data_IF_056520029387
#
_entry.id   IF_056520029387
#
_cell.length_a   1.000
_cell.length_b   1.000
_cell.length_c   1.000
_cell.angle_alpha   90.00
_cell.angle_beta   90.00
_cell.angle_gamma   90.00
#
_symmetry.space_group_name_H-M   'P 1'
#
loop_
_entity.id
_entity.type
_entity.pdbx_description
1 polymer ?
#
# COMPACT_ATOMS: atom_id res chain seq x y z
N UNK A 1 42.42 -60.98 -19.80
CA UNK A 1 40.96 -60.98 -20.44
C UNK A 1 40.47 -60.02 -20.64
N UNK A 2 40.46 -59.06 -21.78
CA UNK A 2 39.84 -57.47 -22.20
C UNK A 2 38.34 -58.46 -22.64
N UNK A 3 37.32 -57.04 -21.85
CA UNK A 3 36.09 -57.50 -22.42
C UNK A 3 36.05 -56.96 -23.72
N UNK A 4 36.17 -57.37 -25.12
CA UNK A 4 35.77 -57.05 -26.01
C UNK A 4 34.39 -56.48 -25.71
N UNK A 5 33.81 -54.93 -26.25
CA UNK A 5 32.15 -55.15 -26.70
C UNK A 5 32.25 -55.42 -28.42
N UNK A 6 31.00 -57.04 -27.70
CA UNK A 6 30.19 -56.95 -28.70
C UNK A 6 28.92 -56.43 -29.02
N UNK A 7 29.39 -55.55 -29.70
CA UNK A 7 28.14 -54.46 -30.12
C UNK A 7 28.13 -54.17 -31.08
N UNK A 8 27.49 -54.31 -32.38
CA UNK A 8 27.91 -54.04 -33.97
C UNK A 8 27.82 -52.72 -34.01
N UNK A 9 28.67 -52.17 -35.16
CA UNK A 9 28.85 -51.13 -35.37
C UNK A 9 27.64 -50.05 -35.79
N UNK A 10 26.62 -50.61 -35.41
CA UNK A 10 24.98 -49.83 -35.67
C UNK A 10 24.73 -49.38 -34.52
N UNK A 11 24.31 -50.43 -33.56
CA UNK A 11 23.92 -50.44 -32.16
C UNK A 11 24.03 -49.10 -31.33
N UNK A 12 25.19 -48.44 -31.23
CA UNK A 12 25.59 -46.77 -30.89
C UNK A 12 24.45 -45.62 -31.70
N UNK A 13 24.48 -46.26 -32.92
CA UNK A 13 23.64 -45.14 -33.59
C UNK A 13 22.42 -45.52 -33.72
N UNK A 14 21.59 -46.66 -33.37
CA UNK A 14 20.58 -47.09 -33.00
C UNK A 14 19.45 -46.22 -31.87
N UNK A 15 20.78 -46.33 -31.37
CA UNK A 15 20.43 -45.74 -29.09
C UNK A 15 20.68 -44.13 -29.29
N UNK A 16 21.45 -43.65 -29.99
CA UNK A 16 21.52 -41.88 -30.41
C UNK A 16 20.45 -42.26 -31.54
N UNK A 17 19.90 -42.74 -32.13
CA UNK A 17 18.83 -42.18 -32.80
C UNK A 17 17.26 -42.19 -31.62
N UNK A 18 17.29 -43.24 -31.07
CA UNK A 18 15.78 -43.60 -30.08
C UNK A 18 16.02 -42.88 -28.84
N UNK A 19 17.24 -41.93 -28.91
CA UNK A 19 17.17 -40.84 -27.38
C UNK A 19 17.09 -39.61 -28.43
N UNK A 20 17.45 -39.53 -29.46
CA UNK A 20 16.97 -37.81 -30.24
C UNK A 20 15.48 -37.89 -30.71
N UNK A 21 14.98 -38.96 -31.02
CA UNK A 21 13.47 -39.12 -31.31
C UNK A 21 12.55 -39.07 -29.87
N UNK A 22 13.64 -39.49 -29.32
CA UNK A 22 12.82 -39.13 -26.99
C UNK A 22 12.67 -37.92 -27.04
N UNK A 23 13.83 -36.54 -27.14
CA UNK A 23 14.04 -35.80 -26.91
C UNK A 23 13.01 -35.08 -27.72
N UNK A 24 12.87 -35.06 -29.06
CA UNK A 24 11.79 -34.62 -30.34
C UNK A 24 10.54 -35.07 -29.50
N UNK A 25 10.15 -35.54 -28.91
CA UNK A 25 8.80 -36.02 -28.18
C UNK A 25 8.53 -35.43 -26.96
N UNK A 26 9.49 -35.51 -26.22
CA UNK A 26 9.32 -34.45 -24.98
C UNK A 26 9.79 -33.10 -25.51
N UNK A 27 10.52 -32.63 -26.40
CA UNK A 27 10.43 -31.62 -26.77
C UNK A 27 8.98 -30.72 -27.03
N UNK A 28 8.04 -31.38 -28.04
CA UNK A 28 6.58 -31.59 -28.12
C UNK A 28 5.67 -31.31 -27.46
N UNK A 29 5.54 -32.27 -27.08
CA UNK A 29 4.51 -33.17 -26.15
C UNK A 29 4.50 -32.50 -24.82
N UNK A 30 5.85 -32.57 -24.04
CA UNK A 30 6.41 -31.56 -22.48
C UNK A 30 5.76 -30.44 -22.72
N UNK A 31 6.22 -29.85 -23.94
CA UNK A 31 5.12 -28.51 -23.91
C UNK A 31 4.00 -28.21 -23.69
N UNK A 32 3.48 -29.32 -24.11
CA UNK A 32 1.56 -28.94 -24.38
C UNK A 32 1.47 -29.73 -22.88
N UNK A 33 1.94 -30.58 -22.54
CA UNK A 33 1.40 -31.42 -21.29
C UNK A 33 2.29 -30.38 -20.06
N UNK A 34 2.99 -29.35 -19.99
CA UNK A 34 3.44 -28.60 -19.26
C UNK A 34 2.24 -27.40 -18.97
N UNK A 35 2.00 -26.59 -20.25
CA UNK A 35 0.93 -25.54 -20.36
C UNK A 35 -0.48 -26.36 -19.91
N UNK A 36 -0.79 -27.38 -19.52
CA UNK A 36 -2.09 -28.00 -19.17
C UNK A 36 -1.83 -28.10 -17.90
N UNK A 37 -0.81 -28.66 -17.14
CA UNK A 37 -0.57 -28.77 -15.83
C UNK A 37 -0.88 -27.16 -15.36
N UNK A 38 0.05 -26.05 -15.73
CA UNK A 38 0.43 -24.48 -15.59
C UNK A 38 -0.89 -24.16 -15.91
N UNK A 39 -1.66 -24.23 -16.44
CA UNK A 39 -3.29 -23.95 -16.68
C UNK A 39 -4.13 -24.18 -15.44
N UNK A 40 -4.05 -25.75 -15.30
CA UNK A 40 -4.73 -26.25 -14.07
C UNK A 40 -4.25 -25.80 -12.27
N UNK A 41 -2.91 -25.38 -12.21
CA UNK A 41 -2.47 -25.08 -11.48
C UNK A 41 -3.13 -23.25 -11.00
N UNK A 42 -2.88 -22.33 -11.92
CA UNK A 42 -3.58 -20.76 -12.41
C UNK A 42 -5.06 -20.94 -12.11
N UNK A 43 -5.78 -22.11 -12.66
CA UNK A 43 -7.30 -21.99 -12.46
C UNK A 43 -7.52 -22.40 -10.86
N UNK A 44 -6.58 -23.46 -10.32
CA UNK A 44 -7.01 -23.19 -8.81
C UNK A 44 -7.52 -21.82 -8.00
N UNK A 45 -5.79 -21.43 -8.55
CA UNK A 45 -5.56 -20.43 -7.71
C UNK A 45 -6.61 -19.00 -8.31
N UNK A 46 -7.15 -18.95 -9.24
CA UNK A 46 -8.24 -17.89 -9.72
C UNK A 46 -9.28 -18.15 -8.55
N UNK A 47 -9.88 -19.41 -8.44
CA UNK A 47 -11.09 -20.20 -7.85
C UNK A 47 -10.79 -19.20 -6.25
N UNK A 48 -9.87 -19.78 -5.93
CA UNK A 48 -9.19 -18.74 -4.82
C UNK A 48 -9.89 -17.28 -5.05
N UNK A 49 -8.91 -16.38 -5.99
CA UNK A 49 -8.83 -15.08 -5.81
C UNK A 49 -10.79 -14.76 -6.37
N UNK A 50 -11.23 -15.65 -7.04
CA UNK A 50 -12.76 -15.10 -7.22
C UNK A 50 -13.34 -15.49 -5.61
N UNK A 51 -12.91 -16.31 -4.90
CA UNK A 51 -13.99 -16.86 -3.90
C UNK A 51 -13.31 -15.19 -2.85
N UNK A 52 -12.03 -15.31 -2.86
CA UNK A 52 -11.94 -13.74 -1.83
C UNK A 52 -12.64 -12.60 -2.57
N UNK A 53 -12.34 -12.24 -3.93
CA UNK A 53 -13.17 -11.18 -4.31
C UNK A 53 -14.87 -11.21 -4.02
N UNK A 54 -15.55 -12.05 -3.65
CA UNK A 54 -16.75 -12.57 -3.98
C UNK A 54 -17.22 -12.27 -2.19
N UNK A 55 -16.42 -12.63 -1.21
CA UNK A 55 -16.61 -12.53 0.22
C UNK A 55 -16.24 -11.41 0.69
N UNK A 56 -15.03 -10.32 -0.12
CA UNK A 56 -14.46 -9.01 0.47
C UNK A 56 -15.98 -7.79 -0.28
N UNK A 57 -16.74 -8.53 -1.18
CA UNK A 57 -17.54 -7.77 -2.02
C UNK A 57 -18.87 -8.10 -0.91
N UNK A 58 -19.07 -9.07 -0.67
CA UNK A 58 -20.13 -9.82 0.39
C UNK A 58 -19.97 -8.41 1.92
N UNK A 59 -18.40 -8.34 2.33
CA UNK A 59 -18.35 -7.66 3.76
C UNK A 59 -18.67 -6.10 3.09
N UNK A 60 -18.29 -5.53 2.08
CA UNK A 60 -18.73 -4.25 2.18
C UNK A 60 -19.63 -4.05 1.72
N UNK A 61 -21.11 -4.97 1.14
CA UNK A 61 -22.22 -4.75 1.25
C UNK A 61 -22.95 -4.84 2.85
N UNK A 62 -22.29 -6.03 3.39
CA UNK A 62 -22.71 -6.11 5.04
C UNK A 62 -23.20 -4.75 5.69
N UNK A 63 -21.13 -4.56 5.83
CA UNK A 63 -20.60 -3.24 6.60
C UNK A 63 -21.96 -2.07 5.88
N UNK A 64 -21.96 -2.06 4.70
CA UNK A 64 -22.80 -0.59 4.65
C UNK A 64 -24.48 -0.76 5.09
N UNK A 65 -24.80 -2.02 5.16
CA UNK A 65 -26.37 -2.39 5.70
C UNK A 65 -26.16 -2.16 7.24
N UNK A 66 -24.66 -2.33 7.56
CA UNK A 66 -25.11 -2.42 9.24
C UNK A 66 -24.99 -1.01 9.75
N UNK A 67 -24.18 -0.37 9.09
CA UNK A 67 -23.65 1.08 9.64
C UNK A 67 -24.23 2.48 8.60
N UNK A 68 -24.35 2.07 7.33
CA UNK A 68 -25.39 3.21 6.41
C UNK A 68 -26.76 3.27 6.70
N UNK A 69 -27.55 1.86 7.10
CA UNK A 69 -28.67 2.11 7.16
C UNK A 69 -29.96 2.73 5.84
N UNK A 70 -29.10 1.98 4.63
CA UNK A 70 -29.75 2.23 3.22
C UNK A 70 -31.23 2.40 3.18
N UNK A 71 -32.01 3.17 2.57
CA UNK A 71 -33.56 2.36 2.63
C UNK A 71 -33.78 1.28 0.99
N UNK A 72 -32.85 1.30 0.53
CA UNK A 72 -32.75 0.20 -0.67
C UNK A 72 -31.46 -0.60 -0.44
N UNK A 73 -31.87 -1.71 -1.58
CA UNK A 73 -30.51 -2.36 -1.12
C UNK A 73 -28.84 -2.26 -2.14
N UNK A 74 -27.81 -1.34 -1.40
CA UNK A 74 -26.82 -1.17 -2.17
C UNK A 74 -26.12 -1.92 -3.19
N UNK A 75 -26.37 -3.18 -3.26
CA UNK A 75 -25.80 -3.85 -4.37
C UNK A 75 -25.41 -3.61 -5.46
N UNK A 76 -26.20 -3.32 -6.54
CA UNK A 76 -25.81 -2.29 -7.34
C UNK A 76 -24.98 -1.54 -8.00
N UNK A 77 -24.92 -0.62 -6.44
CA UNK A 77 -24.57 0.40 -6.23
C UNK A 77 -23.06 0.14 -6.24
N UNK A 78 -23.00 -0.60 -5.51
CA UNK A 78 -21.55 -1.36 -4.70
C UNK A 78 -20.46 -1.92 -6.02
N UNK A 79 -21.52 -2.43 -6.73
CA UNK A 79 -21.27 -3.36 -8.02
C UNK A 79 -20.37 -2.18 -8.98
N UNK A 80 -21.34 -1.04 -9.08
CA UNK A 80 -20.77 0.10 -10.13
C UNK A 80 -19.70 0.73 -9.26
N UNK A 81 -18.99 0.66 -7.98
CA UNK A 81 -18.45 1.10 -6.84
C UNK A 81 -17.18 0.76 -7.39
N UNK A 82 -17.10 -1.02 -7.23
CA UNK A 82 -16.06 -1.54 -7.57
C UNK A 82 -15.65 -1.44 -9.04
N UNK A 83 -16.18 -0.86 -9.89
CA UNK A 83 -15.85 -1.01 -11.32
C UNK A 83 -15.59 0.75 -11.40
N UNK A 84 -15.54 1.21 -10.79
CA UNK A 84 -14.83 3.02 -10.90
C UNK A 84 -13.18 3.06 -10.97
N UNK A 85 -12.83 3.72 -11.89
CA UNK A 85 -11.67 4.02 -12.32
C UNK A 85 -11.24 6.06 -12.17
N UNK A 86 -9.92 5.51 -12.03
CA UNK A 86 -9.35 7.08 -12.49
C UNK A 86 -8.15 7.57 -13.71
N UNK A 87 -8.27 8.14 -14.23
CA UNK A 87 -7.22 8.07 -15.18
C UNK A 87 -6.44 9.31 -15.09
N UNK A 88 -4.89 9.24 -15.06
CA UNK A 88 -3.80 9.69 -14.92
C UNK A 88 -3.73 11.14 -15.90
N UNK A 89 -3.45 12.29 -15.30
CA UNK A 89 -3.15 12.86 -16.32
C UNK A 89 -2.11 13.09 -17.32
N UNK A 90 -2.51 13.60 -18.73
CA UNK A 90 -1.29 13.80 -20.04
C UNK A 90 0.15 13.78 -19.57
N UNK A 91 1.08 13.21 -19.96
CA UNK A 91 2.01 13.42 -19.24
C UNK A 91 3.40 13.91 -20.45
N UNK A 92 2.75 14.04 -21.74
CA UNK A 92 3.64 14.51 -22.53
C UNK A 92 4.24 16.10 -22.32
N UNK A 93 3.45 17.26 -21.44
CA UNK A 93 4.20 18.45 -20.66
C UNK A 93 4.48 18.45 -19.71
N UNK A 94 5.34 18.02 -19.42
CA UNK A 94 5.74 17.82 -17.92
C UNK A 94 5.43 18.72 -17.04
N UNK A 95 5.90 20.13 -17.25
CA UNK A 95 5.39 21.35 -16.70
C UNK A 95 3.89 21.27 -15.74
N UNK A 96 3.83 21.45 -14.83
CA UNK A 96 2.44 21.28 -13.73
C UNK A 96 1.95 20.06 -13.97
N UNK A 97 2.40 19.04 -13.93
CA UNK A 97 1.46 17.55 -14.03
C UNK A 97 1.49 17.13 -12.77
N UNK A 98 2.00 17.80 -11.58
CA UNK A 98 1.83 17.29 -10.28
C UNK A 98 0.54 17.84 -9.80
N UNK A 99 0.09 19.34 -10.14
CA UNK A 99 -0.64 19.89 -10.06
C UNK A 99 -1.91 19.37 -10.57
N UNK A 100 -2.03 19.44 -11.80
CA UNK A 100 -3.14 18.54 -12.66
C UNK A 100 -3.49 17.03 -11.74
N UNK A 101 -2.47 16.05 -11.30
CA UNK A 101 -2.44 14.90 -10.62
C UNK A 101 -3.31 15.01 -9.45
N UNK A 102 -2.90 16.69 -8.60
CA UNK A 102 -3.50 16.65 -7.66
C UNK A 102 -4.83 16.77 -7.29
N UNK A 103 -5.24 17.63 -8.41
CA UNK A 103 -6.25 18.38 -8.88
C UNK A 103 -7.22 16.95 -9.14
N UNK A 104 -7.08 15.76 -9.98
CA UNK A 104 -7.53 14.72 -10.09
C UNK A 104 -7.47 13.78 -9.19
N UNK A 105 -6.65 13.66 -8.30
CA UNK A 105 -6.81 12.78 -7.13
C UNK A 105 -7.71 13.63 -5.96
N UNK A 106 -8.00 14.89 -5.67
CA UNK A 106 -9.19 15.72 -5.00
C UNK A 106 -10.74 15.48 -5.24
N UNK A 107 -10.21 15.41 -6.99
CA UNK A 107 -11.93 14.75 -7.31
C UNK A 107 -12.52 13.63 -7.42
N UNK A 108 -11.00 12.69 -7.23
CA UNK A 108 -11.31 11.22 -7.07
C UNK A 108 -11.98 11.16 -5.68
N UNK A 109 -11.10 11.35 -4.48
CA UNK A 109 -11.09 11.82 -3.16
C UNK A 109 -12.68 12.07 -2.48
N UNK A 110 -13.20 13.40 -3.19
CA UNK A 110 -14.36 13.69 -2.98
C UNK A 110 -15.69 13.30 -3.51
N UNK A 111 -15.69 12.37 -4.90
CA UNK A 111 -16.70 11.33 -4.98
C UNK A 111 -16.65 9.98 -4.67
N UNK A 112 -15.52 9.81 -3.92
CA UNK A 112 -15.90 8.53 -3.83
C UNK A 112 -16.45 8.70 -1.93
N UNK A 113 -16.14 9.63 -1.68
CA UNK A 113 -16.54 10.28 0.01
C UNK A 113 -18.33 10.80 -0.41
N UNK A 114 -18.34 11.30 -1.44
CA UNK A 114 -19.97 11.48 -2.02
C UNK A 114 -20.68 10.20 -2.15
N UNK A 115 -20.55 9.11 -3.07
CA UNK A 115 -20.80 7.79 -3.17
C UNK A 115 -21.01 6.77 -1.91
N UNK A 116 -20.06 7.18 -1.01
CA UNK A 116 -19.97 6.32 0.41
C UNK A 116 -21.26 7.23 1.47
N UNK A 117 -21.35 8.46 1.17
CA UNK A 117 -22.72 8.74 1.83
C UNK A 117 -24.02 8.71 1.63
N UNK A 118 -24.07 8.60 0.23
CA UNK A 118 -25.09 8.29 -0.62
C UNK A 118 -25.32 6.53 -0.69
N UNK A 119 -24.22 5.72 -0.28
CA UNK A 119 -24.53 4.67 -0.05
C UNK A 119 -25.06 3.84 1.28
N UNK A 120 -24.49 4.66 2.44
CA UNK A 120 -24.24 4.72 4.04
C UNK A 120 -24.77 6.04 4.73
N UNK A 121 -25.80 6.83 4.64
CA UNK A 121 -26.93 7.92 5.01
C UNK A 121 -26.48 8.52 6.20
N UNK A 122 -26.47 7.35 7.10
CA UNK A 122 -26.51 6.92 8.84
C UNK A 122 -24.77 7.08 9.30
N UNK A 123 -23.92 6.93 8.29
CA UNK A 123 -22.36 6.89 8.44
C UNK A 123 -22.42 8.38 9.15
N UNK A 124 -21.52 8.39 10.59
CA UNK A 124 -20.67 9.26 10.48
C UNK A 124 -19.34 9.77 10.16
N UNK A 125 -18.62 10.44 10.05
CA UNK A 125 -17.59 11.19 9.65
C UNK A 125 -16.55 9.59 9.49
N UNK A 126 -15.87 9.64 10.80
CA UNK A 126 -14.92 8.36 10.71
C UNK A 126 -15.60 7.40 9.97
N UNK A 127 -16.62 6.88 10.38
CA UNK A 127 -17.47 6.03 9.49
C UNK A 127 -17.18 5.62 8.06
N UNK A 128 -17.75 7.12 7.63
CA UNK A 128 -17.08 7.29 6.31
C UNK A 128 -16.21 6.90 5.53
N UNK A 129 -15.42 7.67 6.15
CA UNK A 129 -13.83 7.48 5.73
C UNK A 129 -13.61 5.84 5.78
N UNK A 130 -13.77 4.91 7.13
CA UNK A 130 -13.44 3.41 6.99
C UNK A 130 -14.39 2.66 6.22
N UNK A 131 -15.51 2.87 5.63
CA UNK A 131 -16.39 2.50 4.41
C UNK A 131 -15.57 2.78 2.99
N UNK A 132 -15.17 4.52 2.98
CA UNK A 132 -14.08 4.04 1.95
C UNK A 132 -13.25 3.46 1.76
N UNK A 133 -12.62 3.42 2.71
CA UNK A 133 -11.09 2.08 2.64
C UNK A 133 -11.46 0.74 2.21
N UNK A 134 -12.68 0.39 3.13
CA UNK A 134 -13.11 -0.94 2.94
C UNK A 134 -13.81 -1.10 1.58
N UNK A 135 -14.43 -0.18 0.79
CA UNK A 135 -15.03 -0.14 -0.62
C UNK A 135 -13.58 -0.11 -1.42
N UNK A 136 -12.54 0.57 -1.09
CA UNK A 136 -11.36 0.52 -1.63
C UNK A 136 -10.64 -0.82 -1.96
N UNK A 137 -10.19 -1.40 -0.57
CA UNK A 137 -10.13 -2.72 -0.92
C UNK A 137 -10.71 -3.58 -1.08
N UNK A 138 -11.86 -3.60 -1.63
CA UNK A 138 -13.15 -4.10 -2.34
C UNK A 138 -12.94 -4.77 -4.20
N UNK A 139 -12.59 -2.84 -4.27
CA UNK A 139 -12.46 -2.65 -5.35
C UNK A 139 -10.79 -3.35 -5.87
N UNK A 140 -9.81 -2.84 -5.26
CA UNK A 140 -8.33 -3.97 -5.34
C UNK A 140 -9.19 -5.22 -5.34
N UNK A 141 -9.44 -5.98 -4.63
CA UNK A 141 -9.68 -7.25 -4.70
C UNK A 141 -10.43 -7.67 -6.16
N UNK A 142 -11.30 -6.59 -6.39
CA UNK A 142 -12.27 -7.30 -7.64
C UNK A 142 -11.14 -6.80 -8.98
N UNK A 143 -10.40 -6.01 -8.70
CA UNK A 143 -9.03 -5.71 -10.03
C UNK A 143 -8.34 -6.49 -10.16
N UNK A 144 -7.64 -7.33 -8.80
CA UNK A 144 -6.83 -8.41 -8.90
C UNK A 144 -7.45 -10.21 -9.69
N UNK A 145 -8.49 -9.98 -9.06
CA UNK A 145 -9.27 -11.15 -9.89
C UNK A 145 -9.87 -10.96 -11.60
N UNK A 146 -10.03 -9.54 -11.93
CA UNK A 146 -10.32 -9.49 -13.22
C UNK A 146 -9.24 -9.53 -14.23
N UNK A 147 -8.06 -9.21 -13.56
CA UNK A 147 -6.51 -8.62 -14.01
C UNK A 147 -6.34 -10.20 -14.42
N UNK A 148 -6.29 -11.26 -13.30
CA UNK A 148 -5.55 -12.90 -13.37
C UNK A 148 -6.92 -13.42 -14.18
N UNK A 149 -8.37 -13.28 -14.13
CA UNK A 149 -8.77 -13.53 -14.85
C UNK A 149 -8.39 -13.78 -16.84
N UNK A 150 -7.87 -12.01 -16.99
CA UNK A 150 -8.01 -11.92 -18.36
C UNK A 150 -6.85 -12.47 -18.87
N UNK A 151 -5.67 -12.82 -18.12
CA UNK A 151 -4.42 -13.11 -18.83
C UNK A 151 -4.36 -14.80 -18.62
N UNK A 152 -5.06 -15.50 -17.60
CA UNK A 152 -5.77 -16.80 -17.77
C UNK A 152 -6.00 -17.46 -19.02
N UNK A 153 -7.53 -16.47 -19.61
CA UNK A 153 -8.40 -16.60 -20.62
C UNK A 153 -7.39 -16.43 -21.58
N UNK A 154 -6.98 -15.65 -22.01
CA UNK A 154 -6.06 -15.12 -22.80
C UNK A 154 -4.87 -16.11 -23.41
N UNK A 155 -4.20 -16.47 -22.38
CA UNK A 155 -3.02 -17.92 -22.66
C UNK A 155 -3.76 -18.69 -22.69
N UNK A 156 -5.16 -19.24 -22.23
CA UNK A 156 -5.84 -20.31 -22.75
C UNK A 156 -6.29 -20.38 -24.13
N UNK A 157 -6.83 -19.11 -24.64
CA UNK A 157 -7.52 -19.43 -25.82
C UNK A 157 -5.82 -18.94 -27.25
N UNK A 158 -4.86 -18.40 -26.79
CA UNK A 158 -3.88 -18.30 -27.82
C UNK A 158 -3.11 -19.56 -27.51
N UNK A 159 -2.95 -20.64 -26.72
CA UNK A 159 -2.34 -21.51 -26.22
C UNK A 159 -0.57 -20.78 -25.68
N UNK A 160 -0.54 -19.77 -25.86
CA UNK A 160 0.70 -19.38 -25.40
C UNK A 160 1.37 -19.54 -23.91
N UNK A 161 2.64 -20.52 -24.04
CA UNK A 161 2.78 -21.27 -22.98
C UNK A 161 3.74 -19.50 -22.18
N UNK A 162 3.87 -18.50 -23.11
CA UNK A 162 4.66 -17.32 -22.34
C UNK A 162 3.84 -16.46 -21.51
N UNK A 163 2.57 -16.52 -22.16
CA UNK A 163 1.59 -15.63 -21.19
C UNK A 163 1.22 -16.63 -20.01
N UNK A 164 1.02 -18.03 -20.05
CA UNK A 164 0.66 -18.87 -19.04
C UNK A 164 1.54 -18.66 -18.07
N UNK A 165 2.97 -18.79 -18.38
CA UNK A 165 4.16 -19.16 -17.74
C UNK A 165 4.59 -17.38 -16.46
N UNK A 166 4.19 -16.38 -17.06
CA UNK A 166 3.92 -15.06 -16.47
C UNK A 166 3.09 -14.82 -15.23
N UNK A 167 2.14 -15.40 -15.62
CA UNK A 167 0.75 -15.57 -14.46
C UNK A 167 1.23 -16.17 -13.22
N UNK A 168 1.96 -17.66 -13.80
CA UNK A 168 2.37 -18.66 -12.81
C UNK A 168 3.13 -18.29 -12.09
N UNK A 169 4.65 -17.34 -12.29
CA UNK A 169 5.39 -16.75 -11.74
C UNK A 169 4.77 -15.42 -10.63
N UNK A 170 4.17 -14.71 -11.29
CA UNK A 170 3.16 -13.85 -10.44
C UNK A 170 2.68 -14.51 -9.32
N UNK A 171 1.70 -15.45 -9.28
CA UNK A 171 0.68 -15.41 -8.98
C UNK A 171 0.86 -15.74 -7.27
N UNK A 172 2.12 -16.15 -6.71
CA UNK A 172 2.44 -16.07 -5.43
C UNK A 172 2.48 -15.05 -5.15
N UNK A 173 2.82 -13.58 -5.41
CA UNK A 173 3.06 -12.21 -5.01
C UNK A 173 1.70 -11.84 -5.35
N UNK A 174 0.63 -12.42 -6.15
CA UNK A 174 -0.65 -11.71 -6.43
C UNK A 174 -1.36 -12.27 -5.42
N UNK A 175 -1.07 -13.50 -5.02
CA UNK A 175 -2.09 -13.88 -3.87
C UNK A 175 -1.69 -13.82 -2.53
N UNK A 176 -0.65 -13.54 -2.22
CA UNK A 176 -0.30 -12.86 -0.98
C UNK A 176 -0.52 -11.58 -0.48
N UNK A 177 -1.03 -10.56 -1.74
CA UNK A 177 -1.46 -9.41 -1.92
C UNK A 177 -3.30 -9.38 -2.35
N UNK A 178 -3.34 -10.58 -2.59
CA UNK A 178 -5.27 -10.27 -1.97
C UNK A 178 -5.53 -10.63 -0.91
N UNK A 179 -4.27 -11.83 -0.18
CA UNK A 179 -4.43 -12.20 1.08
C UNK A 179 -4.61 -10.97 2.04
N UNK A 180 -3.50 -9.97 1.70
CA UNK A 180 -3.35 -8.83 2.21
C UNK A 180 -4.64 -7.84 2.20
N UNK A 181 -4.89 -7.41 0.95
CA UNK A 181 -6.75 -6.80 0.91
C UNK A 181 -7.32 -7.22 1.78
N UNK A 182 -7.51 -8.40 1.19
CA UNK A 182 -8.88 -9.04 2.46
C UNK A 182 -8.69 -8.98 3.53
N UNK A 183 -7.67 -9.01 3.99
CA UNK A 183 -7.30 -8.84 5.51
C UNK A 183 -7.63 -7.66 6.10
N UNK A 184 -7.34 -6.55 5.46
CA UNK A 184 -7.08 -4.94 5.16
C UNK A 184 -8.67 -4.54 5.21
N UNK A 185 -9.72 -5.40 4.56
CA UNK A 185 -10.84 -4.86 4.25
C UNK A 185 -11.61 -5.20 5.70
N UNK A 186 -11.60 -6.20 6.17
CA UNK A 186 -11.67 -6.85 7.41
C UNK A 186 -11.47 -5.37 8.62
N UNK A 187 -9.95 -5.47 8.81
CA UNK A 187 -9.35 -3.94 9.47
C UNK A 187 -10.60 -2.90 9.26
N UNK A 188 -10.84 -2.14 8.01
CA UNK A 188 -11.36 -1.30 7.94
C UNK A 188 -13.09 -1.15 7.96
N UNK A 189 -13.52 -2.05 7.90
CA UNK A 189 -14.83 -2.58 8.32
C UNK A 189 -14.90 -2.76 9.80
N UNK A 190 -14.24 -3.01 10.68
CA UNK A 190 -14.21 -2.51 12.31
C UNK A 190 -13.79 -1.55 12.80
N UNK A 191 -12.93 -0.87 11.88
CA UNK A 191 -11.62 0.49 12.43
C UNK A 191 -10.96 0.26 13.37
N UNK A 192 -10.00 -0.96 12.85
CA UNK A 192 -9.14 -1.25 13.50
C UNK A 192 -7.45 -0.88 12.79
N UNK A 193 -6.47 -0.58 13.59
CA UNK A 193 -5.61 0.27 12.78
C UNK A 193 -4.84 -1.11 12.10
N UNK A 194 -4.05 -0.32 11.13
CA UNK A 194 -3.30 -1.27 10.08
C UNK A 194 -1.70 -0.72 10.04
N UNK A 195 -0.90 -1.83 9.56
CA UNK A 195 0.57 -1.57 9.75
C UNK A 195 1.13 -0.40 9.24
N UNK A 196 0.31 0.44 8.31
CA UNK A 196 0.85 1.17 7.75
C UNK A 196 0.71 2.74 8.48
N UNK A 197 -0.35 2.67 9.33
CA UNK A 197 -0.60 3.68 10.62
C UNK A 197 0.39 3.60 11.36
N UNK A 198 1.69 3.30 11.34
CA UNK A 198 2.68 2.79 12.30
C UNK A 198 2.97 4.24 12.58
N UNK A 199 3.69 5.09 11.63
CA UNK A 199 4.25 6.51 11.38
C UNK A 199 2.98 7.37 12.07
N UNK A 200 1.52 7.31 11.44
CA UNK A 200 0.73 7.96 12.24
C UNK A 200 0.51 7.79 13.70
N UNK A 201 0.62 6.42 14.44
CA UNK A 201 0.85 5.55 15.71
C UNK A 201 2.51 6.67 16.56
N UNK A 202 3.09 6.54 16.13
CA UNK A 202 4.07 7.21 16.29
C UNK A 202 4.13 9.34 17.12
N UNK A 203 3.44 9.63 16.08
CA UNK A 203 2.72 11.42 16.05
C UNK A 203 1.83 11.17 17.20
N UNK A 204 0.66 10.49 17.12
CA UNK A 204 -0.09 10.34 17.93
C UNK A 204 -0.04 9.90 19.32
N UNK A 205 0.85 9.35 19.51
CA UNK A 205 2.03 9.46 21.20
C UNK A 205 2.55 10.34 20.94
N UNK A 206 3.27 11.06 20.43
CA UNK A 206 4.10 12.44 20.41
C UNK A 206 2.89 13.71 21.30
N UNK A 207 1.82 13.33 20.38
CA UNK A 207 0.70 14.45 20.73
C UNK A 207 0.27 14.45 22.02
N UNK A 208 0.29 13.06 22.24
CA UNK A 208 -1.06 13.08 23.35
C UNK A 208 -0.43 13.78 24.96
N UNK A 209 -1.64 14.64 25.02
CA UNK A 209 -1.96 15.26 25.99
C UNK A 209 -1.43 17.04 25.90
N UNK A 210 -1.18 17.11 24.52
CA UNK A 210 -1.18 18.36 23.84
C UNK A 210 -2.50 19.14 22.79
N UNK A 211 -2.88 20.66 22.90
CA UNK A 211 -3.48 20.71 22.25
C UNK A 211 -3.40 20.23 20.26
N UNK A 212 -4.24 19.63 20.31
CA UNK A 212 -4.47 19.64 18.70
C UNK A 212 -5.62 20.66 17.81
N UNK A 213 -4.80 20.87 16.64
CA UNK A 213 -5.28 22.05 15.96
C UNK A 213 -5.77 21.57 14.44
N UNK A 214 -6.59 21.63 13.34
CA UNK A 214 -6.56 21.27 11.79
C UNK A 214 -5.24 22.23 11.69
N UNK A 215 -4.59 22.05 10.51
CA UNK A 215 -3.46 22.45 9.81
C UNK A 215 -4.13 22.50 8.30
N UNK A 216 -4.59 21.28 7.61
CA UNK A 216 -4.21 21.25 6.32
C UNK A 216 -5.78 20.63 5.93
N UNK A 217 -5.93 19.87 4.70
CA UNK A 217 -6.99 18.69 4.38
C UNK A 217 -6.58 17.93 5.41
N UNK A 218 -8.05 17.17 5.95
CA UNK A 218 -7.72 15.45 6.77
C UNK A 218 -5.85 15.57 7.50
N UNK A 219 -5.98 16.98 7.59
CA UNK A 219 -4.18 16.81 8.71
C UNK A 219 -4.54 18.05 10.17
N UNK A 220 -3.77 17.40 11.26
CA UNK A 220 -3.53 18.00 12.52
C UNK A 220 -2.17 18.27 12.54
N UNK A 221 -2.25 19.20 13.89
CA UNK A 221 -0.95 19.53 14.14
C UNK A 221 -1.32 19.47 16.05
N UNK A 222 -0.22 19.14 16.60
CA UNK A 222 0.09 19.68 17.85
C UNK A 222 1.71 20.24 18.19
N UNK A 223 1.78 21.25 18.80
CA UNK A 223 2.97 21.80 19.22
C UNK A 223 3.29 21.24 20.87
N UNK A 224 4.29 20.45 20.22
CA UNK A 224 4.69 19.87 21.54
C UNK A 224 6.30 20.34 22.33
N UNK A 225 6.68 20.71 23.30
CA UNK A 225 8.12 20.33 23.94
C UNK A 225 9.00 19.26 24.33
N UNK A 226 10.00 19.19 23.26
CA UNK A 226 10.43 17.85 23.57
C UNK A 226 12.28 18.48 23.77
N UNK A 227 12.97 17.81 24.71
CA UNK A 227 14.54 17.84 24.53
C UNK A 227 14.83 19.70 24.28
N UNK A 228 13.37 20.04 24.88
CA UNK A 228 14.32 22.09 25.03
C UNK A 228 14.00 22.37 23.50
N UNK A 229 13.12 21.90 22.55
CA UNK A 229 12.93 22.63 21.26
C UNK A 229 11.86 22.27 21.49
N UNK A 230 11.00 22.91 20.10
CA UNK A 230 9.16 23.06 20.21
C UNK A 230 9.26 22.39 19.30
N UNK A 231 8.74 21.51 18.80
CA UNK A 231 8.09 20.53 17.79
C UNK A 231 6.94 20.39 17.49
N UNK A 232 6.29 20.71 16.16
CA UNK A 232 4.91 20.78 15.35
C UNK A 232 5.26 19.58 14.96
N UNK A 233 4.29 18.31 15.85
CA UNK A 233 3.64 17.43 15.67
C UNK A 233 2.69 17.03 14.65
N UNK A 234 2.96 16.33 12.89
CA UNK A 234 1.83 16.49 12.04
C UNK A 234 1.37 14.75 12.19
N UNK A 235 0.20 14.68 11.77
CA UNK A 235 -0.38 13.43 11.20
C UNK A 235 -1.64 14.11 10.32
N UNK A 236 -2.49 12.67 10.21
CA UNK A 236 -3.65 12.87 9.14
C UNK A 236 -4.90 12.99 10.35
N UNK A 237 -5.76 13.52 10.02
CA UNK A 237 -6.88 13.56 11.07
C UNK A 237 -7.78 11.88 11.41
N UNK A 238 -7.75 11.37 12.33
CA UNK A 238 -8.24 10.24 12.72
C UNK A 238 -9.07 10.15 14.00
N UNK A 239 -9.94 9.09 14.17
CA UNK A 239 -9.11 7.50 13.90
C UNK A 239 -10.01 7.13 13.15
N UNK A 240 -10.42 7.59 11.96
CA UNK A 240 -11.12 7.52 10.40
C UNK A 240 -9.96 7.47 9.60
N UNK A 241 -10.29 6.28 8.61
CA UNK A 241 -9.22 5.84 7.58
C UNK A 241 -8.46 6.92 6.91
N UNK A 242 -7.69 7.98 7.44
CA UNK A 242 -7.05 8.80 6.28
C UNK A 242 -5.76 8.77 6.00
N UNK A 243 -5.23 9.55 5.12
CA UNK A 243 -3.45 9.63 4.77
C UNK A 243 -3.28 11.30 4.85
N UNK A 244 -4.55 12.04 4.17
CA UNK A 244 -4.12 13.54 4.41
C UNK A 244 -3.67 14.04 3.83
N UNK A 245 -3.19 15.52 3.84
CA UNK A 245 -2.02 16.31 2.57
C UNK A 245 -1.04 16.71 3.51
N UNK A 246 0.24 15.96 3.81
CA UNK A 246 0.90 15.92 5.19
C UNK A 246 1.90 17.08 4.17
N UNK A 247 1.78 17.48 2.74
CA UNK A 247 2.81 18.19 2.06
C UNK A 247 2.40 19.60 2.66
N UNK A 248 0.84 19.58 2.14
CA UNK A 248 0.26 21.41 2.76
C UNK A 248 0.89 21.40 4.17
N UNK A 249 0.15 20.90 5.08
CA UNK A 249 0.60 21.03 6.58
C UNK A 249 1.79 21.54 6.72
N UNK A 250 3.14 20.65 6.25
CA UNK A 250 4.44 21.02 6.21
C UNK A 250 4.52 22.31 5.41
N UNK A 251 4.38 22.57 4.73
CA UNK A 251 4.22 24.06 3.96
C UNK A 251 3.50 24.80 4.95
N UNK A 252 2.55 24.74 5.37
CA UNK A 252 1.66 26.21 6.17
C UNK A 252 2.71 26.10 7.76
N UNK A 253 3.07 25.03 8.09
CA UNK A 253 4.10 24.96 9.55
C UNK A 253 4.80 26.35 9.26
N UNK A 254 6.03 25.67 7.53
CA UNK A 254 7.14 26.36 6.83
C UNK A 254 6.89 27.66 7.25
N UNK A 255 5.35 28.13 6.32
CA UNK A 255 5.15 29.60 6.35
C UNK A 255 4.91 30.57 7.63
N UNK A 256 3.97 29.74 8.54
CA UNK A 256 3.58 30.21 9.48
C UNK A 256 4.59 30.35 10.66
N UNK A 257 6.00 29.66 10.32
CA UNK A 257 7.22 29.86 10.97
C UNK A 257 8.35 31.26 10.16
N UNK A 258 7.75 31.48 9.17
CA UNK A 258 8.72 32.64 8.27
C UNK A 258 10.10 31.84 7.79
N UNK A 259 9.99 30.14 7.96
CA UNK A 259 11.13 29.55 7.50
C UNK A 259 12.07 28.87 8.33
N UNK A 260 12.21 29.60 9.27
CA UNK A 260 12.24 29.25 10.99
C UNK A 260 11.84 27.70 11.32
N UNK A 261 12.70 27.41 10.54
CA UNK A 261 12.72 25.64 10.92
C UNK A 261 13.95 24.94 10.84
N UNK A 262 14.39 24.44 11.98
CA UNK A 262 15.96 23.88 11.91
C UNK A 262 15.99 22.38 10.98
N UNK A 263 14.94 21.74 11.29
CA UNK A 263 15.17 19.82 10.63
C UNK A 263 13.20 19.40 10.76
N UNK A 264 13.55 18.65 9.52
CA UNK A 264 12.21 18.17 9.20
C UNK A 264 12.14 16.49 9.61
N UNK A 265 11.82 15.58 10.39
CA UNK A 265 11.99 14.16 10.77
C UNK A 265 10.40 13.54 10.17
N UNK A 266 10.68 12.93 9.28
CA UNK A 266 9.39 12.28 8.43
C UNK A 266 8.96 10.77 8.74
N UNK A 267 7.98 10.00 9.76
CA UNK A 267 8.31 8.84 9.92
C UNK A 267 7.27 8.06 8.86
N UNK A 268 7.29 6.74 8.58
CA UNK A 268 6.91 6.13 7.74
C UNK A 268 6.96 4.88 7.76
N UNK A 269 6.00 3.74 7.54
CA UNK A 269 6.45 2.03 7.07
C UNK A 269 6.58 2.18 5.75
N UNK A 270 7.64 1.40 5.97
CA UNK A 270 8.05 0.76 4.58
C UNK A 270 8.21 -0.67 4.20
N UNK A 271 7.81 -1.37 3.61
CA UNK A 271 8.58 -3.14 3.08
C UNK A 271 9.62 -3.19 3.71
N UNK A 272 9.65 -4.24 4.31
CA UNK A 272 11.04 -4.72 4.70
C UNK A 272 11.57 -6.12 3.28
N UNK A 273 12.78 -5.82 3.06
CA UNK A 273 13.12 -6.81 2.32
C UNK A 273 13.19 -8.21 3.18
N UNK A 274 13.41 -9.15 2.22
CA UNK A 274 12.97 -10.84 2.88
C UNK A 274 13.80 -10.89 4.16
N UNK A 275 15.34 -10.46 4.14
CA UNK A 275 16.47 -10.24 5.08
C UNK A 275 16.25 -9.45 6.38
N UNK A 276 15.14 -8.64 5.84
CA UNK A 276 15.10 -7.59 7.38
C UNK A 276 14.26 -7.91 7.95
N UNK A 277 14.20 -7.53 9.69
CA UNK A 277 12.90 -7.85 10.61
C UNK A 277 11.80 -6.58 10.79
N UNK A 278 10.88 -7.31 11.03
CA UNK A 278 9.66 -6.87 11.38
C UNK A 278 9.31 -5.69 12.46
N UNK A 279 9.20 -4.71 11.73
CA UNK A 279 9.64 -3.60 13.52
C UNK A 279 11.22 -3.21 13.93
N UNK A 280 12.00 -3.43 12.41
CA UNK A 280 13.50 -2.57 12.51
C UNK A 280 13.11 -1.28 12.21
N UNK A 281 14.14 -0.46 13.12
CA UNK A 281 13.54 0.94 12.42
C UNK A 281 14.60 1.17 12.33
N UNK A 282 14.87 1.96 10.74
CA UNK A 282 15.85 2.12 10.08
C UNK A 282 15.76 3.88 9.98
N UNK A 283 17.29 4.57 9.52
CA UNK A 283 17.34 6.43 9.13
C UNK A 283 17.81 6.25 8.09
N UNK A 284 17.40 7.58 7.73
CA UNK A 284 17.75 8.00 5.86
C UNK A 284 17.54 9.40 6.12
N UNK A 285 17.52 10.28 5.16
CA UNK A 285 17.64 11.84 4.22
C UNK A 285 16.35 11.84 2.94
N UNK A 286 15.52 12.22 3.39
CA UNK A 286 14.75 12.64 2.17
C UNK A 286 12.90 12.63 2.92
N UNK A 287 12.03 12.92 1.77
CA UNK A 287 10.31 12.67 2.38
C UNK A 287 10.13 11.88 2.20
N UNK A 288 10.07 10.71 3.02
CA UNK A 288 9.48 9.45 3.64
C UNK A 288 8.08 9.31 3.34
N UNK A 289 7.37 9.17 2.28
CA UNK A 289 5.88 9.31 2.66
C UNK A 289 5.28 8.16 1.14
N UNK A 290 4.63 7.75 1.25
CA UNK A 290 4.14 6.90 -0.16
C UNK A 290 3.28 7.89 -0.97
N UNK A 291 2.43 6.98 -2.01
CA UNK A 291 1.41 7.64 -2.38
C UNK A 291 2.23 7.65 -4.36
N UNK A 292 1.10 8.82 -4.87
CA UNK A 292 1.15 9.14 -6.14
C UNK A 292 1.93 10.25 -6.47
N UNK A 293 2.95 10.57 -5.53
CA UNK A 293 4.30 11.93 -5.27
C UNK A 293 4.32 12.96 -5.47
N UNK A 294 2.44 13.24 -5.13
CA UNK A 294 2.12 14.58 -5.35
C UNK A 294 2.62 15.42 -3.91
N UNK A 295 2.63 14.72 -2.62
CA UNK A 295 2.95 15.68 -1.44
C UNK A 295 4.46 15.30 -1.18
N UNK A 296 4.88 14.54 -2.05
CA UNK A 296 6.49 13.98 -2.09
C UNK A 296 7.29 15.30 -2.62
N UNK A 297 6.60 15.75 -3.71
CA UNK A 297 7.11 16.82 -4.65
C UNK A 297 7.06 17.91 -3.85
N UNK A 298 5.66 18.37 -3.16
CA UNK A 298 5.60 19.62 -2.66
C UNK A 298 6.30 19.73 -1.43
N UNK A 299 6.45 19.18 -0.49
CA UNK A 299 7.63 18.83 0.38
C UNK A 299 9.17 19.09 -0.09
N UNK A 300 9.70 18.21 -1.27
CA UNK A 300 10.97 18.66 -1.66
C UNK A 300 10.84 19.82 -1.98
N UNK A 301 10.17 20.67 -2.87
CA UNK A 301 9.57 22.36 -3.30
C UNK A 301 10.02 23.07 -2.01
N UNK A 302 9.30 22.54 -1.09
CA UNK A 302 9.12 23.42 0.01
C UNK A 302 10.53 23.49 1.09
N UNK A 303 10.68 22.30 1.43
CA UNK A 303 12.09 22.61 1.72
C UNK A 303 13.72 22.76 0.80
N UNK A 304 13.31 23.18 -0.01
CA UNK A 304 14.54 23.63 -1.44
C UNK A 304 14.52 25.09 -0.95
N UNK A 305 13.31 25.05 -1.25
CA UNK A 305 13.48 26.92 -1.24
C UNK A 305 14.09 27.86 0.14
N UNK A 306 13.78 26.94 1.52
CA UNK A 306 14.01 27.12 2.53
C UNK A 306 15.17 26.49 2.98
N UNK A 307 15.70 25.72 2.42
CA UNK A 307 17.10 24.89 2.86
C UNK A 307 16.79 24.33 3.60
N UNK A 308 15.99 23.39 3.97
CA UNK A 308 15.73 22.89 5.68
C UNK A 308 16.03 21.60 5.09
N UNK A 309 16.80 21.09 6.30
CA UNK A 309 17.13 19.58 6.02
C UNK A 309 16.06 18.89 6.63
N UNK A 310 16.03 17.03 6.16
CA UNK A 310 14.78 16.06 6.45
C UNK A 310 15.59 14.90 6.49
N UNK A 311 14.99 14.51 7.58
CA UNK A 311 15.70 13.40 7.93
C UNK A 311 14.10 12.30 7.70
N UNK A 312 14.53 10.92 7.75
CA UNK A 312 13.68 9.77 7.48
C UNK A 312 13.69 8.99 8.45
N UNK A 313 12.66 8.19 9.72
CA UNK A 313 12.81 7.26 10.31
C UNK A 313 11.67 6.00 9.52
N UNK A 314 12.15 4.95 8.73
CA UNK A 314 11.44 3.95 8.82
C UNK A 314 11.27 2.89 9.81
N UNK A 315 9.81 2.50 9.45
CA UNK A 315 9.53 1.49 10.47
C UNK A 315 9.39 0.41 8.95
N UNK A 316 10.40 -0.98 9.29
CA UNK A 316 10.26 -1.80 8.33
C UNK A 316 8.91 -2.93 8.61
N UNK A 317 7.87 -2.99 7.68
CA UNK A 317 6.57 -3.87 7.61
C UNK A 317 6.76 -4.93 6.23
N UNK A 318 6.26 -6.24 6.70
CA UNK A 318 5.96 -7.18 5.31
C UNK A 318 5.15 -6.32 4.91
N UNK A 319 4.44 -6.92 3.32
CA UNK A 319 4.11 -6.35 2.61
C UNK A 319 2.21 -6.91 2.91
N UNK A 320 2.15 -8.00 3.63
CA UNK A 320 0.80 -8.21 3.92
C UNK A 320 1.01 -7.92 5.68
N UNK A 321 1.33 -7.21 6.02
CA UNK A 321 1.68 -6.37 7.23
C UNK A 321 1.00 -5.13 6.80
N UNK A 322 1.42 -4.13 6.22
CA UNK A 322 1.43 -3.02 5.68
C UNK A 322 -0.28 -2.27 5.36
N UNK A 323 -1.35 -3.39 5.00
CA UNK A 323 -2.69 -3.25 4.61
C UNK A 323 -3.23 -3.97 6.19
N UNK A 324 -3.24 -5.24 6.34
CA UNK A 324 -3.27 -6.04 7.37
C UNK A 324 -3.88 -5.13 9.03
N UNK A 325 -4.39 -5.91 10.10
CA UNK A 325 -4.22 -5.79 11.13
C UNK A 325 -2.80 -5.36 11.93
N UNK A 326 -3.02 -3.86 12.67
CA UNK A 326 -1.11 -3.75 13.36
C UNK A 326 -0.46 -5.10 14.40
N UNK A 327 0.64 -5.63 13.63
CA UNK A 327 0.97 -6.91 14.53
C UNK A 327 1.68 -5.66 15.84
N UNK A 328 1.88 -6.94 17.16
CA UNK A 328 2.59 -6.47 17.79
C UNK A 328 3.99 -5.93 17.72
N UNK A 329 4.57 -6.72 16.87
CA UNK A 329 6.28 -6.11 16.71
C UNK A 329 6.04 -4.67 16.29
N UNK A 330 4.99 -4.34 15.04
CA UNK A 330 5.16 -3.28 14.67
C UNK A 330 4.65 -2.10 16.06
N UNK A 331 3.70 -2.35 16.78
CA UNK A 331 2.98 -1.62 17.96
C UNK A 331 4.37 -1.24 18.56
N UNK A 332 5.18 -1.89 18.95
CA UNK A 332 6.44 -2.07 19.67
C UNK A 332 7.23 -1.53 19.39
N UNK A 333 7.48 -1.44 17.97
CA UNK A 333 8.28 -0.67 17.43
C UNK A 333 8.52 0.81 17.16
N UNK A 334 7.49 1.45 17.65
CA UNK A 334 6.56 2.56 17.46
C UNK A 334 7.72 3.30 18.67
N UNK A 335 8.03 2.82 20.06
CA UNK A 335 8.61 3.45 21.09
C UNK A 335 10.43 3.45 20.64
N UNK A 336 10.62 2.65 19.79
CA UNK A 336 12.13 1.97 19.26
C UNK A 336 12.06 3.65 18.30
N UNK A 337 11.28 4.05 17.43
CA UNK A 337 11.11 5.16 16.89
C UNK A 337 11.26 6.66 17.71
N UNK A 338 10.49 6.66 18.61
CA UNK A 338 10.46 8.39 19.50
C UNK A 338 11.70 8.11 20.00
N UNK A 339 12.57 7.17 21.02
CA UNK A 339 14.00 7.03 21.17
C UNK A 339 14.76 7.60 19.69
N UNK A 340 14.64 7.07 18.59
CA UNK A 340 15.15 7.55 17.66
C UNK A 340 15.11 8.92 17.23
N UNK A 341 13.20 9.52 16.88
CA UNK A 341 13.42 10.88 17.23
C UNK A 341 13.92 12.30 17.98
N UNK A 342 14.22 11.40 19.06
CA UNK A 342 14.76 12.08 19.92
C UNK A 342 16.60 12.40 19.98
N UNK A 343 17.16 11.38 19.93
CA UNK A 343 18.44 11.22 18.98
C UNK A 343 18.62 12.18 17.40
N UNK A 344 17.88 11.85 16.99
CA UNK A 344 17.75 12.64 15.57
C UNK A 344 17.69 14.65 15.90
N UNK A 345 17.30 14.79 16.95
CA UNK A 345 16.55 16.12 17.39
C UNK A 345 18.03 16.63 18.11
N UNK A 346 18.58 15.80 18.83
CA UNK A 346 19.58 16.19 19.55
C UNK A 346 20.78 16.28 18.85
N UNK A 347 21.27 15.22 17.75
CA UNK A 347 22.20 15.76 17.06
C UNK A 347 22.23 16.95 16.18
N UNK A 348 21.19 17.18 15.33
CA UNK A 348 20.72 18.13 13.98
C UNK A 348 20.17 19.47 14.41
N UNK A 349 20.24 19.59 15.55
CA UNK A 349 19.34 20.88 16.20
C UNK A 349 20.09 21.55 17.60
N UNK A 350 19.70 22.84 18.12
CA UNK A 350 20.05 23.21 19.56
C UNK A 350 18.95 23.28 19.99
N UNK A 351 19.00 23.85 21.32
CA UNK A 351 18.03 24.28 22.36
C UNK A 351 16.83 25.36 21.61
N UNK A 352 16.26 25.35 21.77
CA UNK A 352 15.10 26.70 21.58
C UNK A 352 14.61 26.33 20.10
N UNK A 353 15.28 25.44 19.08
CA UNK A 353 15.29 25.45 17.44
C UNK A 353 13.84 24.93 17.72
N UNK A 354 13.03 25.01 16.70
CA UNK A 354 12.03 24.32 15.98
C UNK A 354 11.87 23.43 14.96
N UNK A 355 11.42 22.36 15.47
CA UNK A 355 11.22 21.15 14.47
C UNK A 355 10.33 20.76 14.15
N UNK A 356 9.58 20.13 13.20
CA UNK A 356 8.56 19.20 12.25
C UNK A 356 8.52 17.89 12.21
N UNK A 357 7.79 17.14 13.35
CA UNK A 357 7.85 15.56 13.38
C UNK A 357 6.59 15.64 12.04
N UNK A 358 6.78 14.25 11.68
CA UNK A 358 5.16 14.17 10.79
C UNK A 358 5.25 12.29 10.47
N UNK A 359 4.01 12.29 11.33
CA UNK A 359 3.72 10.75 11.31
C UNK A 359 2.88 10.31 9.70
N UNK A 360 3.45 9.83 8.97
CA UNK A 360 2.80 9.17 7.89
C UNK A 360 2.21 7.91 7.91
N UNK A 361 1.29 7.82 7.50
CA UNK A 361 0.43 6.72 6.94
C UNK A 361 -1.48 7.14 7.48
N UNK A 362 -1.91 5.88 7.24
CA UNK A 362 -2.96 5.50 7.26
C UNK A 362 -3.49 5.92 8.86
N UNK A 363 -4.50 6.34 9.33
CA UNK A 363 -5.02 7.04 10.28
C UNK A 363 -6.03 6.44 11.69
N UNK A 364 -6.53 5.08 10.43
CA UNK A 364 -7.62 4.31 10.65
C UNK A 364 -7.63 3.23 12.54
N UNK A 365 -8.40 3.99 13.36
CA UNK A 365 -8.09 3.42 14.72
C UNK A 365 -7.11 4.42 15.28
N UNK A 366 -6.38 5.11 14.79
CA UNK A 366 -5.52 5.88 15.79
C UNK A 366 -5.79 7.29 15.58
N UNK A 367 -6.54 7.56 17.15
CA UNK A 367 -6.58 8.95 17.36
C UNK A 367 -5.75 10.14 17.52
N UNK A 368 -6.02 11.54 17.59
CA UNK A 368 -4.87 12.24 17.68
C UNK A 368 -4.65 12.14 19.63
#
# INVERSE_FOLDING_TARGET
MQLQPTGGDYSWILNLLLWIILIFVMMFYGQKLQLYSTLREIETSLYKLKYIRDEGRKIAIETIKEIGKPQVDPASRVDRFLEYFTISPQSMDPAGIVWKLEHILDVRDDRLKDEVRLLAPAADEVQTNNLENTLEAAMALNYIYKVVRHYYLLGKKTLSLYVIMQVQMILPLVMREAEAYASALKAFAYGQPIGDGIGALVAAKLMHGHEVRKIAKDCVVATVPIEGRIAYVVKAEGPGGNVGKPGDAIKTIIEENEGKITNIIMIDAALKLEGEEVGEVAEGVGAAIGGPGVDQFKIEESILKYRIPINAVIIKVDIGDAVSPMRKEIFEAADKAIERIRQTILERTKEGDKVIIVGVGNTIGIGQ
#
